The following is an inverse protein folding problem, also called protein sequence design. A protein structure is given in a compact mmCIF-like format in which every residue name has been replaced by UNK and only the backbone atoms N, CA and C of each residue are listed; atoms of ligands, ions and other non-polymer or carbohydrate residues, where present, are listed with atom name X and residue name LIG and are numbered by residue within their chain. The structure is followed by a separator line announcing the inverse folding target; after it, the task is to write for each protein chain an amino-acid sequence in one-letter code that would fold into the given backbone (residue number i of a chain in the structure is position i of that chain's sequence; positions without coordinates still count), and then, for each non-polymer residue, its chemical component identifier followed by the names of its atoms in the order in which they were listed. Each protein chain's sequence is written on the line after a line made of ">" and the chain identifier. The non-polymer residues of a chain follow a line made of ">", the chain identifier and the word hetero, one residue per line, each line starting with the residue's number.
data_IF_356972907697
#
_entry.id   IF_356972907697
#
_cell.length_a   1.000
_cell.length_b   1.000
_cell.length_c   1.000
_cell.angle_alpha   90.00
_cell.angle_beta   90.00
_cell.angle_gamma   90.00
#
_symmetry.space_group_name_H-M   'P 1'
#
loop_
_entity.id
_entity.type
_entity.pdbx_description
1 polymer ?
#
# COMPACT_ATOMS: atom_id res chain seq x y z
N UNK A 1 -2.80 11.67 -15.29
CA UNK A 1 -2.93 11.76 -14.34
C UNK A 1 -2.73 9.89 -14.16
N UNK A 2 -1.89 9.52 -13.68
CA UNK A 2 -1.95 8.14 -13.94
C UNK A 2 -2.51 7.65 -12.62
N UNK A 3 -4.01 6.49 -12.70
CA UNK A 3 -4.21 6.24 -11.56
C UNK A 3 -4.16 4.72 -11.76
N UNK A 4 -4.74 3.74 -10.99
CA UNK A 4 -4.55 2.44 -11.37
C UNK A 4 -5.50 1.90 -10.20
N UNK A 5 -6.07 0.32 -10.50
CA UNK A 5 -7.53 -0.06 -9.30
C UNK A 5 -6.65 -0.36 -8.21
N UNK A 6 -7.42 0.03 -6.87
CA UNK A 6 -6.61 -0.52 -5.46
C UNK A 6 -6.73 -1.62 -5.57
N UNK A 7 -7.30 -2.46 -5.30
CA UNK A 7 -7.32 -4.04 -5.45
C UNK A 7 -5.82 -4.76 -6.53
N UNK A 8 -5.67 -4.06 -7.51
CA UNK A 8 -4.63 -3.99 -8.73
C UNK A 8 -3.30 -3.97 -7.90
N UNK A 9 -3.23 -3.14 -6.49
CA UNK A 9 -1.53 -3.30 -5.75
C UNK A 9 -2.23 -4.06 -4.77
N UNK A 10 -2.70 -4.85 -4.47
CA UNK A 10 -2.87 -6.10 -3.62
C UNK A 10 -1.47 -7.28 -4.09
N UNK A 11 -1.42 -7.98 -3.46
CA UNK A 11 -0.48 -9.14 -3.57
C UNK A 11 0.58 -8.95 -4.78
N UNK A 12 1.52 -7.62 -4.45
CA UNK A 12 2.58 -7.07 -6.07
C UNK A 12 3.25 -7.46 -4.10
N UNK A 13 4.25 -7.75 -5.67
CA UNK A 13 5.97 -7.94 -5.01
C UNK A 13 6.50 -6.59 -4.00
N UNK A 14 6.95 -6.80 -3.08
CA UNK A 14 7.89 -5.84 -2.66
C UNK A 14 9.18 -5.52 -2.44
N UNK A 15 9.88 -5.31 -3.77
CA UNK A 15 11.42 -5.39 -3.75
C UNK A 15 12.23 -4.21 -3.40
N UNK A 16 13.56 -4.46 -3.16
CA UNK A 16 14.46 -3.61 -2.37
C UNK A 16 15.01 -3.71 -3.81
N UNK A 17 15.65 -2.17 -4.26
CA UNK A 17 16.10 -1.58 -5.56
C UNK A 17 17.35 -1.05 -4.97
N UNK A 18 18.47 -2.49 -4.70
CA UNK A 18 19.49 -1.84 -3.99
C UNK A 18 20.84 -1.89 -5.44
N UNK A 19 21.90 -2.46 -5.38
CA UNK A 19 23.20 -2.55 -6.42
C UNK A 19 22.40 -3.76 -7.69
N UNK A 20 21.61 -4.97 -7.46
CA UNK A 20 21.25 -5.82 -8.23
C UNK A 20 20.50 -4.94 -9.57
N UNK A 21 20.30 -5.68 -10.29
CA UNK A 21 19.25 -5.29 -11.37
C UNK A 21 18.16 -5.93 -11.14
N UNK A 22 18.23 -6.98 -10.60
CA UNK A 22 16.48 -7.21 -10.65
C UNK A 22 15.70 -7.14 -9.20
N UNK A 23 16.80 -6.70 -7.58
CA UNK A 23 16.29 -6.13 -6.81
C UNK A 23 16.28 -7.39 -5.99
N UNK A 24 15.91 -7.69 -4.46
CA UNK A 24 15.60 -8.16 -3.80
C UNK A 24 13.88 -8.35 -3.26
N UNK A 25 13.50 -9.84 -3.26
CA UNK A 25 12.06 -9.46 -2.58
C UNK A 25 12.20 -9.35 -1.43
N UNK A 26 11.10 -8.40 -0.60
CA UNK A 26 11.04 -8.21 0.90
C UNK A 26 10.24 -8.74 0.85
N UNK A 27 8.99 -9.39 0.50
CA UNK A 27 7.87 -9.50 0.71
C UNK A 27 6.73 -9.10 -0.20
N UNK A 28 5.07 -9.05 0.17
CA UNK A 28 4.39 -8.80 -0.78
C UNK A 28 3.34 -7.95 0.38
N UNK A 29 2.31 -6.92 -0.36
CA UNK A 29 1.44 -6.59 -0.11
C UNK A 29 0.16 -7.66 0.10
N UNK A 30 -0.38 -7.06 1.69
CA UNK A 30 -1.73 -8.13 1.32
C UNK A 30 -2.59 -7.22 2.00
N UNK A 31 -2.65 -5.58 2.22
CA UNK A 31 -3.56 -4.55 2.35
C UNK A 31 -3.15 -3.39 2.03
N UNK A 32 -3.65 -2.48 1.96
CA UNK A 32 -3.72 -1.11 2.04
C UNK A 32 -4.36 -0.59 2.85
N UNK A 33 -3.33 0.82 4.06
CA UNK A 33 -4.15 1.35 4.54
C UNK A 33 -4.56 2.89 4.42
N UNK A 34 -5.58 2.71 4.59
CA UNK A 34 -6.13 4.12 4.49
C UNK A 34 -6.42 5.44 5.59
N UNK A 35 -6.24 6.63 5.18
CA UNK A 35 -6.33 7.72 6.21
C UNK A 35 -7.96 7.33 6.47
N UNK A 36 -8.27 7.81 7.95
CA UNK A 36 -9.43 8.00 8.61
C UNK A 36 -11.05 7.88 7.89
N UNK A 37 -10.43 9.18 7.17
CA UNK A 37 -11.46 9.73 6.20
C UNK A 37 -11.55 8.76 4.59
N UNK A 38 -11.20 7.51 4.63
CA UNK A 38 -11.18 6.54 3.57
C UNK A 38 -10.72 8.20 2.19
N UNK A 39 -9.89 8.94 2.34
CA UNK A 39 -9.50 9.86 1.36
C UNK A 39 -7.93 9.67 0.74
N UNK A 40 -7.72 8.70 1.07
CA UNK A 40 -5.96 8.45 0.38
C UNK A 40 -5.82 7.22 1.17
N UNK A 41 -4.27 6.27 0.31
CA UNK A 41 -3.55 5.54 1.44
C UNK A 41 -2.48 6.18 1.97
N UNK A 42 -2.27 5.70 3.04
CA UNK A 42 -0.89 5.96 3.44
C UNK A 42 0.12 5.00 3.56
N UNK A 43 -0.02 3.58 3.24
CA UNK A 43 0.91 3.14 2.77
C UNK A 43 0.19 1.22 2.64
N UNK A 44 0.99 0.57 2.82
CA UNK A 44 0.99 -1.11 2.54
C UNK A 44 0.99 -1.78 4.45
N UNK A 45 0.25 -2.41 3.99
CA UNK A 45 0.34 -3.76 5.02
C UNK A 45 1.36 -4.98 4.22
N UNK A 46 2.82 -5.16 4.28
CA UNK A 46 3.17 -6.20 3.88
C UNK A 46 3.39 -6.84 4.64
N UNK A 47 3.34 -8.76 4.03
CA UNK A 47 4.16 -9.55 4.49
C UNK A 47 5.27 -10.05 4.18
N UNK A 48 6.13 -9.89 5.12
CA UNK A 48 7.50 -10.17 5.11
C UNK A 48 8.20 -11.28 4.37
N UNK A 49 9.02 -12.14 4.25
CA UNK A 49 9.69 -13.46 4.30
C UNK A 49 9.85 -14.19 5.36
N UNK A 50 9.85 -13.65 6.34
CA UNK A 50 10.45 -13.72 7.60
C UNK A 50 8.80 -13.77 8.72
N UNK A 51 7.45 -13.95 7.90
CA UNK A 51 6.16 -13.91 7.96
C UNK A 51 5.60 -12.73 9.16
N UNK A 52 6.72 -11.92 9.73
CA UNK A 52 5.83 -10.75 9.84
C UNK A 52 5.28 -9.73 9.08
N UNK A 53 4.41 -9.13 9.75
CA UNK A 53 3.27 -7.71 8.90
C UNK A 53 4.08 -6.70 9.18
N UNK A 54 4.58 -6.17 8.25
CA UNK A 54 5.61 -4.58 8.43
C UNK A 54 4.34 -3.66 7.87
N UNK A 55 4.83 -2.09 8.46
CA UNK A 55 3.92 -1.14 7.34
C UNK A 55 5.00 -0.58 6.30
N UNK A 56 4.73 -0.51 5.30
CA UNK A 56 5.35 0.26 3.89
C UNK A 56 4.90 1.80 3.49
N UNK A 57 5.14 3.38 4.03
CA UNK A 57 4.90 4.10 3.58
C UNK A 57 4.57 4.02 2.01
N UNK A 58 3.18 4.95 1.71
CA UNK A 58 2.96 4.97 0.48
C UNK A 58 4.21 5.64 -0.49
N UNK A 59 4.44 7.03 0.10
CA UNK A 59 5.25 7.83 -0.15
C UNK A 59 6.58 7.38 -0.38
N UNK A 60 7.14 5.97 0.54
CA UNK A 60 8.52 5.73 0.14
C UNK A 60 8.58 4.55 -1.25
N UNK A 61 7.91 4.30 -1.60
CA UNK A 61 7.44 3.41 -2.87
C UNK A 61 7.56 4.36 -4.14
N UNK A 62 8.07 3.08 -5.44
CA UNK A 62 7.62 3.46 -6.76
C UNK A 62 7.05 2.24 -7.05
N UNK A 63 5.65 2.60 -7.88
CA UNK A 63 5.27 1.00 -8.49
C UNK A 63 5.64 1.04 -9.84
N UNK A 64 6.06 -0.32 -10.13
CA UNK A 64 7.18 -0.18 -11.45
C UNK A 64 6.73 -1.75 -12.03
N UNK A 65 6.09 -1.82 -13.08
CA UNK A 65 6.28 -3.23 -13.71
C UNK A 65 5.06 -4.32 -13.23
N UNK A 66 4.16 -3.58 -12.23
CA UNK A 66 3.77 -4.78 -11.19
C UNK A 66 4.71 -4.93 -9.72
N UNK A 67 4.85 -4.32 -9.63
CA UNK A 67 6.04 -4.32 -8.09
C UNK A 67 5.97 -3.18 -7.29
N UNK A 68 6.13 -2.89 -6.39
CA UNK A 68 6.36 -2.23 -5.22
C UNK A 68 7.46 -1.87 -4.89
N UNK A 69 8.57 -1.39 -5.46
CA UNK A 69 9.97 -0.94 -5.66
C UNK A 69 10.27 0.00 -3.76
N UNK A 70 11.22 -0.53 -3.34
CA UNK A 70 12.00 0.58 -2.26
C UNK A 70 13.20 0.98 -2.75
N UNK A 71 13.22 2.18 -2.76
CA UNK A 71 15.02 2.43 -1.92
C UNK A 71 15.42 2.46 -1.45
N UNK A 72 15.11 2.03 -0.07
CA UNK A 72 15.94 1.77 0.94
C UNK A 72 14.74 0.24 1.92
N UNK A 73 15.48 -0.45 2.56
CA UNK A 73 14.67 -1.72 2.96
C UNK A 73 14.30 -1.14 4.54
N UNK A 74 14.80 -0.11 5.09
CA UNK A 74 14.66 0.54 6.15
C UNK A 74 13.08 1.19 6.28
N UNK A 75 12.51 1.69 4.93
CA UNK A 75 11.33 1.94 4.43
C UNK A 75 10.13 0.70 5.05
N UNK A 76 10.80 -0.05 5.46
CA UNK A 76 9.71 -1.06 6.28
C UNK A 76 9.80 -0.73 7.78
N UNK A 77 8.37 -0.31 8.56
CA UNK A 77 8.60 0.09 9.56
C UNK A 77 8.05 -1.38 10.78
N UNK A 78 8.64 -1.39 11.54
CA UNK A 78 8.67 -2.38 12.51
C UNK A 78 6.98 -2.16 13.26
N UNK A 79 6.55 -3.48 13.86
CA UNK A 79 5.32 -3.13 14.86
C UNK A 79 4.70 -2.12 15.86
N UNK A 80 6.00 -1.52 16.46
CA UNK A 80 5.63 -0.60 17.21
C UNK A 80 4.89 0.52 16.20
N UNK A 81 5.78 0.70 15.22
CA UNK A 81 5.10 1.59 14.37
C UNK A 81 4.16 1.82 13.25
N UNK A 82 3.94 0.45 13.03
CA UNK A 82 2.76 0.03 12.33
C UNK A 82 1.82 -0.07 13.53
N UNK A 83 1.83 -0.22 14.55
CA UNK A 83 0.66 0.27 15.78
C UNK A 83 0.14 1.58 15.35
N UNK A 84 0.72 2.38 15.73
CA UNK A 84 0.18 4.02 15.15
C UNK A 84 -0.15 4.08 13.82
N UNK A 85 0.18 3.44 12.26
CA UNK A 85 -1.05 3.66 11.48
C UNK A 85 -2.15 2.54 11.40
N UNK A 86 -1.73 1.54 12.18
CA UNK A 86 -3.27 0.43 12.32
C UNK A 86 -3.94 1.16 13.30
N UNK A 87 -3.76 2.33 14.40
CA UNK A 87 -4.44 2.52 15.41
C UNK A 87 -5.62 4.08 14.83
N UNK A 88 -4.54 4.55 13.34
CA UNK A 88 -5.08 5.65 12.58
C UNK A 88 -5.47 5.29 11.37
N UNK A 89 -5.56 4.21 11.07
CA UNK A 89 -5.93 4.04 9.82
C UNK A 89 -6.85 3.19 9.36
N UNK A 90 -7.39 2.99 8.26
CA UNK A 90 -8.50 1.66 8.09
C UNK A 90 -7.81 0.74 7.02
N UNK A 91 -8.12 -0.32 7.23
CA UNK A 91 -7.79 -1.22 6.27
C UNK A 91 -8.28 -1.58 5.15
N UNK A 92 -8.19 -1.56 4.13
CA UNK A 92 -8.97 -1.34 2.12
C UNK A 92 -9.48 -2.70 2.18
N UNK A 93 -9.21 -3.36 2.95
CA UNK A 93 -9.87 -5.17 2.56
C UNK A 93 -11.08 -5.20 3.53
N UNK A 94 -10.91 -4.16 4.64
CA UNK A 94 -12.34 -4.22 5.85
C UNK A 94 -13.59 -3.30 4.83
N UNK A 95 -13.37 -2.39 4.23
CA UNK A 95 -14.28 -1.18 3.38
C UNK A 95 -14.67 -1.62 1.92
N UNK A 96 -15.46 -2.52 1.87
CA UNK A 96 -16.12 -3.08 1.01
C UNK A 96 -16.89 -2.08 -0.20
N UNK A 97 -17.28 -0.74 -0.19
CA UNK A 97 -17.49 0.47 -0.56
C UNK A 97 -16.45 0.39 -1.77
N UNK A 98 -15.39 0.96 -1.34
CA UNK A 98 -13.93 0.95 -1.78
C UNK A 98 -12.96 0.11 -2.95
N UNK A 99 -13.59 -1.00 -3.08
CA UNK A 99 -13.39 -2.47 -4.25
C UNK A 99 -12.82 -1.50 -5.45
N UNK A 100 -13.82 -1.12 -6.16
CA UNK A 100 -13.42 -0.23 -7.23
C UNK A 100 -13.31 0.72 -7.44
N UNK A 101 -12.43 1.20 -6.22
CA UNK A 101 -11.71 2.84 -6.16
C UNK A 101 -10.26 2.88 -7.06
N UNK A 102 -10.02 3.68 -7.70
CA UNK A 102 -8.55 4.23 -8.06
C UNK A 102 -7.45 4.72 -7.57
N UNK A 103 -6.24 4.08 -7.63
CA UNK A 103 -5.32 5.06 -6.56
C UNK A 103 -4.76 5.96 -7.50
N UNK A 104 -4.71 7.46 -7.45
CA UNK A 104 -3.33 8.45 -7.99
C UNK A 104 -2.15 8.11 -7.73
N UNK A 105 -1.34 8.30 -8.77
CA UNK A 105 0.30 8.12 -7.91
C UNK A 105 0.66 8.99 -6.51
N UNK A 106 -0.33 10.35 -6.58
CA UNK A 106 -0.14 10.63 -5.29
C UNK A 106 -0.78 10.05 -3.82
N UNK A 107 -1.32 8.72 -3.52
CA UNK A 107 -2.09 8.02 -3.28
C UNK A 107 -3.58 8.26 -3.00
N UNK A 108 -4.34 9.40 -3.27
CA UNK A 108 -5.64 9.67 -3.19
C UNK A 108 -6.41 9.23 -3.68
N UNK A 109 -7.47 8.77 -2.95
CA UNK A 109 -8.46 7.92 -3.45
C UNK A 109 -9.35 8.64 -4.65
N UNK A 110 -9.44 7.47 -5.78
CA UNK A 110 -10.48 8.60 -6.84
C UNK A 110 -11.71 7.42 -7.26
N UNK A 111 -12.67 7.61 -6.72
CA UNK A 111 -13.93 7.17 -7.20
C UNK A 111 -13.83 6.52 -8.83
N UNK A 112 -14.18 5.22 -8.97
CA UNK A 112 -14.43 4.71 -9.96
C UNK A 112 -15.91 4.86 -11.02
N UNK A 113 -16.47 6.52 -11.07
CA UNK A 113 -17.66 6.39 -11.03
C UNK A 113 -18.63 5.65 -10.14
N UNK A 114 -19.09 6.62 -9.04
CA UNK A 114 -20.57 6.90 -9.17
C UNK A 114 -21.17 5.92 -7.66
N UNK A 115 -21.41 5.86 -6.56
CA UNK A 115 -22.30 5.69 -5.43
C UNK A 115 -21.77 6.03 -4.16
N UNK A 116 -22.02 7.49 -3.83
CA UNK A 116 -22.18 8.25 -2.88
C UNK A 116 -22.61 7.31 -1.75
N UNK A 117 -21.80 6.93 -0.38
CA UNK A 117 -22.05 7.30 0.67
C UNK A 117 -20.91 6.36 1.57
N UNK A 118 -20.35 7.61 2.43
CA UNK A 118 -18.36 7.93 3.07
C UNK A 118 -18.92 6.84 4.29
N UNK A 119 -17.79 6.78 4.91
CA UNK A 119 -18.20 5.56 5.65
C UNK A 119 -18.46 5.82 7.23
#
# INVERSE_FOLDING_TARGET
>A
MESRPAEGLLRRPVRFRGVRQNGIKLGETVDLVLDPTCSRVLGFDVLCGDGARRFLPFRAVRIDDGDIVVGSSFALLDRDDRAFYGLYGRSFLAVTELRDVLVASGGDLLEARAGADRC
#
